data_IF_120566081139
#
_entry.id   IF_120566081139
#
_cell.length_a   1.000
_cell.length_b   1.000
_cell.length_c   1.000
_cell.angle_alpha   90.00
_cell.angle_beta   90.00
_cell.angle_gamma   90.00
#
_symmetry.space_group_name_H-M   'P 1'
#
loop_
_entity.id
_entity.type
_entity.pdbx_description
1 polymer ?
#
# COMPACT_ATOMS: atom_id res chain seq x y z
N UNK A 1 -15.15 2.46 -13.03
CA UNK A 1 -13.86 2.18 -13.72
C UNK A 1 -12.81 3.37 -14.01
N UNK A 2 -12.56 4.40 -12.89
CA UNK A 2 -12.51 5.53 -12.96
C UNK A 2 -10.75 5.49 -13.08
N UNK A 3 -9.89 4.49 -13.49
CA UNK A 3 -8.49 4.20 -12.96
C UNK A 3 -8.35 4.09 -14.28
N UNK A 4 -7.59 4.67 -15.05
CA UNK A 4 -7.09 4.37 -16.37
C UNK A 4 -5.39 3.57 -16.17
N UNK A 5 -4.93 3.45 -15.02
CA UNK A 5 -4.00 2.40 -14.71
C UNK A 5 -4.60 0.78 -14.12
N UNK A 6 -5.46 0.84 -13.94
CA UNK A 6 -5.88 -0.70 -13.55
C UNK A 6 -5.46 -1.23 -14.03
N UNK A 7 -5.16 -2.75 -13.76
CA UNK A 7 -4.86 -3.56 -14.30
C UNK A 7 -6.24 -4.66 -15.00
N UNK A 8 -7.35 -4.54 -14.43
CA UNK A 8 -8.56 -4.97 -14.67
C UNK A 8 -8.96 -3.77 -15.00
N UNK A 9 -9.75 -3.42 -16.28
CA UNK A 9 -10.69 -2.48 -16.53
C UNK A 9 -11.91 -2.87 -17.10
N UNK A 10 -12.04 -4.06 -16.65
CA UNK A 10 -13.38 -4.66 -17.21
C UNK A 10 -14.39 -4.37 -16.08
N UNK A 11 -15.42 -4.27 -16.27
CA UNK A 11 -16.32 -4.29 -15.34
C UNK A 11 -16.78 -6.19 -15.35
N UNK A 12 -17.03 -6.66 -13.98
CA UNK A 12 -17.16 -8.26 -14.19
C UNK A 12 -18.88 -8.45 -14.45
N UNK A 13 -19.15 -7.43 -13.24
CA UNK A 13 -20.42 -7.53 -12.78
C UNK A 13 -20.89 -7.96 -11.62
N UNK A 14 -21.59 -7.77 -10.67
CA UNK A 14 -21.95 -8.14 -9.58
C UNK A 14 -22.30 -9.76 -9.32
N UNK A 15 -23.21 -10.18 -10.07
CA UNK A 15 -22.99 -11.75 -9.55
C UNK A 15 -21.83 -12.49 -10.26
N UNK A 16 -21.35 -12.21 -11.27
CA UNK A 16 -19.87 -13.10 -11.42
C UNK A 16 -19.36 -12.53 -10.37
N UNK A 17 -19.05 -11.58 -9.83
CA UNK A 17 -17.86 -11.89 -8.36
C UNK A 17 -18.08 -12.25 -7.02
N UNK A 18 -19.88 -11.81 -7.04
CA UNK A 18 -20.34 -13.20 -6.12
C UNK A 18 -20.58 -14.53 -5.98
N UNK A 19 -20.38 -14.95 -6.90
CA UNK A 19 -21.01 -16.53 -7.23
C UNK A 19 -19.57 -17.36 -7.85
N UNK A 20 -19.48 -18.50 -7.71
CA UNK A 20 -18.38 -19.78 -7.64
C UNK A 20 -18.52 -19.94 -8.65
N UNK A 21 -17.71 -19.71 -9.81
CA UNK A 21 -17.46 -20.66 -10.98
C UNK A 21 -16.53 -21.09 -11.76
N UNK A 22 -15.71 -21.68 -12.84
CA UNK A 22 -14.88 -22.06 -13.15
C UNK A 22 -14.08 -20.84 -13.70
N UNK A 23 -14.37 -19.29 -13.84
CA UNK A 23 -13.56 -18.87 -13.99
C UNK A 23 -13.77 -18.07 -12.79
N UNK A 24 -14.36 -18.19 -11.71
CA UNK A 24 -13.98 -17.55 -10.30
C UNK A 24 -13.77 -18.47 -9.42
N UNK A 25 -13.54 -19.71 -9.32
CA UNK A 25 -12.84 -20.41 -8.23
C UNK A 25 -12.57 -20.36 -7.17
N UNK A 26 -13.06 -20.73 -6.23
CA UNK A 26 -12.83 -20.55 -4.75
C UNK A 26 -11.53 -21.03 -4.47
N UNK A 27 -10.92 -19.99 -4.02
CA UNK A 27 -8.86 -20.04 -3.90
C UNK A 27 -8.66 -20.50 -2.35
N UNK A 28 -9.35 -19.96 -1.26
CA UNK A 28 -9.28 -20.59 0.28
C UNK A 28 -10.57 -20.34 1.38
N UNK A 29 -11.14 -20.80 1.67
CA UNK A 29 -12.25 -20.96 2.30
C UNK A 29 -13.10 -20.46 1.40
N UNK A 30 -14.21 -19.22 1.99
CA UNK A 30 -14.77 -18.36 1.33
C UNK A 30 -14.52 -18.01 0.43
N UNK A 31 -13.37 -17.01 0.41
CA UNK A 31 -12.84 -16.60 -0.46
C UNK A 31 -12.78 -16.71 -1.73
N UNK A 32 -12.83 -16.53 -3.53
CA UNK A 32 -13.08 -16.48 -4.60
C UNK A 32 -11.78 -15.92 -5.17
N UNK A 33 -11.48 -15.79 -6.62
CA UNK A 33 -10.48 -15.21 -7.03
C UNK A 33 -11.05 -14.30 -7.06
N UNK A 34 -11.97 -13.66 -7.47
CA UNK A 34 -12.32 -11.80 -7.79
C UNK A 34 -12.10 -11.36 -5.96
N UNK A 35 -11.80 -12.23 -5.15
CA UNK A 35 -11.87 -11.63 -3.65
C UNK A 35 -10.46 -11.39 -3.43
N UNK A 36 -9.75 -11.82 -4.10
CA UNK A 36 -8.18 -11.94 -3.92
C UNK A 36 -7.43 -10.71 -4.56
N UNK A 37 -6.18 -10.23 -4.38
CA UNK A 37 -5.56 -8.85 -4.74
C UNK A 37 -4.86 -9.55 -6.07
N UNK A 38 -4.65 -9.11 -7.18
CA UNK A 38 -3.54 -9.84 -8.34
C UNK A 38 -1.96 -9.27 -7.85
N UNK A 39 -1.19 -9.57 -8.04
CA UNK A 39 0.19 -9.49 -7.95
C UNK A 39 0.75 -8.76 -8.78
N UNK A 40 1.63 -7.21 -8.03
CA UNK A 40 2.44 -6.36 -9.19
C UNK A 40 3.62 -6.21 -8.76
N UNK A 41 4.40 -5.95 -9.65
CA UNK A 41 5.88 -5.15 -9.26
C UNK A 41 5.62 -3.83 -9.70
N UNK A 42 6.49 -3.00 -8.62
CA UNK A 42 6.23 -1.54 -9.27
C UNK A 42 7.88 -0.80 -8.56
N UNK A 43 7.95 0.47 -8.98
CA UNK A 43 9.71 0.92 -8.41
C UNK A 43 9.12 2.30 -8.15
N UNK A 44 10.07 2.61 -7.38
CA UNK A 44 9.69 3.90 -6.84
C UNK A 44 11.26 5.05 -6.31
N UNK A 45 11.71 5.94 -7.17
CA UNK A 45 12.80 5.86 -6.83
C UNK A 45 12.61 7.44 -5.68
N UNK A 46 14.09 7.85 -5.38
CA UNK A 46 14.37 9.36 -4.56
C UNK A 46 15.92 9.90 -4.62
N UNK A 47 16.00 10.73 -5.03
CA UNK A 47 17.23 11.68 -4.89
C UNK A 47 17.11 12.21 -3.75
N UNK A 48 17.99 11.76 -2.78
CA UNK A 48 18.73 12.57 -1.97
C UNK A 48 19.74 13.49 -2.23
N UNK A 49 19.67 14.96 -1.30
CA UNK A 49 20.84 15.26 -1.41
C UNK A 49 21.22 16.07 -0.76
N UNK A 50 22.35 17.95 -0.66
CA UNK A 50 22.06 18.22 0.77
C UNK A 50 21.50 19.64 0.63
N UNK A 51 20.93 20.53 1.28
CA UNK A 51 20.44 21.60 1.20
C UNK A 51 20.75 22.84 0.34
N UNK A 52 22.13 22.62 -0.06
CA UNK A 52 22.69 23.45 -1.20
C UNK A 52 22.52 23.02 -2.34
N UNK A 53 22.49 21.47 -2.91
CA UNK A 53 22.07 21.27 -4.09
C UNK A 53 20.98 21.03 -4.48
N UNK A 54 20.04 21.33 -3.47
CA UNK A 54 18.50 21.05 -3.30
C UNK A 54 17.71 22.45 -3.57
N UNK A 55 18.35 23.43 -3.19
CA UNK A 55 18.44 25.28 -3.42
C UNK A 55 18.34 25.15 -5.21
N UNK A 56 18.67 24.38 -5.76
CA UNK A 56 19.25 24.89 -7.02
C UNK A 56 17.48 23.66 -8.39
N UNK A 57 17.21 22.95 -7.39
CA UNK A 57 16.42 22.29 -8.00
C UNK A 57 14.79 23.07 -8.06
N UNK A 58 14.25 22.83 -9.64
CA UNK A 58 12.79 23.07 -9.27
C UNK A 58 11.94 22.85 -8.71
N UNK A 59 12.02 21.65 -8.01
CA UNK A 59 11.37 20.68 -7.29
C UNK A 59 12.10 19.95 -5.99
N UNK A 60 12.20 20.66 -4.68
CA UNK A 60 12.91 19.82 -3.57
C UNK A 60 11.47 20.03 -2.14
N UNK A 61 11.96 18.59 -1.89
CA UNK A 61 10.96 18.49 -0.28
C UNK A 61 11.90 18.23 0.86
N UNK A 62 11.78 19.21 1.64
CA UNK A 62 13.04 18.68 3.07
C UNK A 62 11.96 17.85 3.64
N UNK A 63 12.87 16.44 3.66
CA UNK A 63 12.72 15.52 5.03
C UNK A 63 12.81 16.37 6.22
N UNK A 64 11.68 16.57 7.33
CA UNK A 64 11.92 17.29 8.71
C UNK A 64 11.73 15.90 9.90
N UNK A 65 11.43 14.96 9.75
CA UNK A 65 11.16 13.97 9.99
C UNK A 65 11.49 12.49 10.00
N UNK A 66 11.81 11.34 10.58
CA UNK A 66 12.01 10.39 9.60
C UNK A 66 11.84 9.35 11.34
N UNK A 67 11.37 8.23 11.02
CA UNK A 67 11.15 7.34 11.97
C UNK A 67 10.90 5.64 11.31
N UNK A 68 11.37 4.93 12.49
CA UNK A 68 11.21 3.29 11.93
C UNK A 68 10.49 2.40 12.76
N UNK A 69 9.55 1.67 12.74
CA UNK A 69 9.03 0.93 13.79
C UNK A 69 9.05 -0.87 13.39
N UNK A 70 9.38 -1.35 13.85
CA UNK A 70 8.92 -2.98 13.67
C UNK A 70 7.65 -3.32 14.59
N UNK A 71 6.99 -4.58 13.47
CA UNK A 71 6.38 -5.04 13.55
C UNK A 71 6.33 -6.54 14.18
N UNK A 72 4.80 -7.09 14.54
CA UNK A 72 5.25 -8.61 14.80
C UNK A 72 5.17 -9.41 13.35
N UNK A 73 6.23 -9.85 12.87
CA UNK A 73 6.64 -10.71 11.65
C UNK A 73 5.43 -12.28 11.36
N UNK A 74 4.45 -12.25 12.62
CA UNK A 74 3.54 -12.76 12.07
C UNK A 74 1.95 -12.42 11.72
N UNK A 75 1.45 -12.47 11.12
CA UNK A 75 0.27 -11.58 10.44
C UNK A 75 -0.43 -11.94 11.78
N UNK A 76 -1.08 -13.13 11.93
CA UNK A 76 -1.97 -13.40 12.88
C UNK A 76 -1.72 -13.61 14.33
N UNK A 77 -0.56 -12.29 14.88
CA UNK A 77 -0.34 -12.02 16.12
C UNK A 77 -0.59 -10.78 16.15
N UNK A 78 -0.77 -9.58 15.29
CA UNK A 78 -1.26 -8.59 15.13
C UNK A 78 -2.88 -8.01 14.52
N UNK A 79 -3.35 -6.92 14.60
CA UNK A 79 -4.08 -6.42 14.36
C UNK A 79 -3.98 -5.70 13.34
N UNK A 80 -4.34 -6.76 12.33
CA UNK A 80 -4.04 -6.23 10.69
C UNK A 80 -4.84 -5.28 10.21
N UNK A 81 -5.88 -4.56 10.74
CA UNK A 81 -6.53 -3.26 10.92
C UNK A 81 -6.48 -2.12 10.74
N UNK A 82 -5.45 -2.21 12.43
CA UNK A 82 -5.18 -1.00 12.91
C UNK A 82 -3.55 -0.67 12.33
N UNK A 83 -2.75 -1.68 12.02
CA UNK A 83 -1.82 -1.02 11.22
C UNK A 83 -1.08 -0.38 12.27
N UNK A 84 -1.07 -1.19 13.24
CA UNK A 84 -0.06 -0.61 15.20
C UNK A 84 1.50 -0.08 14.58
N UNK A 85 2.01 -1.02 13.85
CA UNK A 85 3.38 -0.36 12.97
C UNK A 85 3.22 1.13 12.12
N UNK A 86 2.82 1.10 11.28
CA UNK A 86 2.45 2.16 10.73
C UNK A 86 1.71 3.38 11.58
N UNK A 87 0.90 2.94 11.74
CA UNK A 87 0.49 4.29 13.08
C UNK A 87 1.73 4.79 13.85
N UNK A 88 2.13 3.78 14.78
CA UNK A 88 3.28 4.18 15.22
C UNK A 88 4.90 4.93 14.66
N UNK A 89 4.95 4.48 14.03
CA UNK A 89 5.99 5.04 13.04
C UNK A 89 5.63 6.35 12.70
N UNK A 90 4.00 6.63 11.87
CA UNK A 90 3.84 8.41 11.93
C UNK A 90 3.78 8.87 12.94
N UNK A 91 3.09 8.75 14.00
CA UNK A 91 3.12 9.29 15.33
C UNK A 91 4.64 9.96 16.09
N UNK A 92 5.35 8.88 15.77
CA UNK A 92 6.64 9.37 15.94
C UNK A 92 7.66 10.38 15.14
N UNK A 93 7.11 10.30 13.95
CA UNK A 93 7.56 11.52 12.96
C UNK A 93 7.06 12.31 13.18
N UNK A 94 5.91 12.74 13.35
CA UNK A 94 5.02 13.66 13.60
C UNK A 94 5.43 14.79 14.60
N UNK A 95 5.91 13.84 15.93
CA UNK A 95 6.17 14.49 17.17
C UNK A 95 7.29 14.89 16.58
N UNK A 96 8.05 14.32 16.30
CA UNK A 96 9.73 14.63 15.49
C UNK A 96 9.73 15.73 14.75
N UNK A 97 8.84 16.04 13.72
CA UNK A 97 8.68 17.41 13.13
C UNK A 97 8.27 18.81 13.57
N UNK A 98 7.66 18.36 15.22
CA UNK A 98 7.07 19.82 15.45
C UNK A 98 5.95 20.46 14.84
#
# INVERSE_FOLDING_TARGET
>A
MDNPFAQIRKDLGFDFCRNISEKNPSIAGPLKRTDCSLDSDGAAALVLTNVETALGCSKAVAIRARSQVSDFLPMSKRNIIAFEGCTQAWNLALNSAG
#
